data_IF_493230407180
#
_entry.id   IF_493230407180
#
_cell.length_a   1.000
_cell.length_b   1.000
_cell.length_c   1.000
_cell.angle_alpha   90.00
_cell.angle_beta   90.00
_cell.angle_gamma   90.00
#
_symmetry.space_group_name_H-M   'P 1'
#
loop_
_entity.id
_entity.type
_entity.pdbx_description
1 polymer ?
#
# COMPACT_ATOMS: atom_id res chain seq x y z
N UNK A 1 -6.62 61.57 61.78
CA UNK A 1 -5.82 60.78 61.63
C UNK A 1 -6.06 60.13 60.35
N UNK A 2 -6.16 60.19 59.22
CA UNK A 2 -6.43 59.24 57.62
C UNK A 2 -5.57 58.00 57.77
N UNK A 3 -5.37 57.04 57.60
CA UNK A 3 -4.40 56.05 57.17
C UNK A 3 -5.02 56.08 55.60
N UNK A 4 -4.08 56.06 54.73
CA UNK A 4 -3.96 56.59 53.25
C UNK A 4 -3.02 54.73 52.93
N UNK A 5 -3.86 53.94 52.52
CA UNK A 5 -3.65 52.72 51.98
C UNK A 5 -3.33 53.03 50.79
N UNK A 6 -1.98 52.90 49.93
CA UNK A 6 -1.54 52.67 48.84
C UNK A 6 -1.65 51.90 48.00
N UNK A 7 -2.56 51.40 47.51
CA UNK A 7 -2.58 49.99 46.08
C UNK A 7 -1.66 50.14 45.40
N UNK A 8 -0.30 48.92 45.16
CA UNK A 8 0.13 48.80 44.21
C UNK A 8 -0.41 48.19 42.90
N UNK A 9 -0.57 48.57 42.06
CA UNK A 9 -1.27 47.99 40.93
C UNK A 9 0.05 47.56 40.64
N UNK A 10 0.38 45.81 40.62
CA UNK A 10 1.75 45.08 39.98
C UNK A 10 1.61 45.18 37.82
N UNK A 11 2.45 45.94 37.27
CA UNK A 11 2.69 45.71 35.81
C UNK A 11 2.79 44.45 35.13
N UNK A 12 2.15 43.91 34.77
CA UNK A 12 1.52 42.77 34.72
C UNK A 12 1.48 42.39 32.68
N UNK A 13 2.38 44.03 31.93
CA UNK A 13 2.38 44.11 30.67
C UNK A 13 3.02 43.41 29.66
N UNK A 14 4.39 42.40 30.31
CA UNK A 14 5.06 42.17 29.07
C UNK A 14 4.82 40.29 29.23
N UNK A 15 4.49 39.60 30.18
CA UNK A 15 4.03 38.13 29.77
C UNK A 15 2.91 37.55 29.01
N UNK A 16 2.40 38.40 28.26
CA UNK A 16 0.86 37.69 27.31
C UNK A 16 1.82 37.75 25.85
N UNK A 17 2.43 38.43 25.41
CA UNK A 17 3.17 38.22 24.17
C UNK A 17 3.93 37.06 23.98
N UNK A 18 4.76 36.91 25.01
CA UNK A 18 5.73 35.48 24.77
C UNK A 18 5.28 34.37 24.67
N UNK A 19 3.86 34.71 25.48
CA UNK A 19 2.92 33.18 26.25
C UNK A 19 2.42 32.59 24.99
N UNK A 20 2.00 33.97 23.98
CA UNK A 20 1.31 33.34 22.64
C UNK A 20 2.29 33.11 21.92
N UNK A 21 3.13 33.42 21.72
CA UNK A 21 4.23 33.26 20.41
C UNK A 21 5.03 31.53 21.48
N UNK A 22 5.01 31.16 22.58
CA UNK A 22 5.68 30.35 22.56
C UNK A 22 4.25 29.12 22.19
N UNK A 23 3.22 29.31 22.77
CA UNK A 23 1.90 28.64 22.60
C UNK A 23 1.97 28.41 20.88
N UNK A 24 1.90 29.14 20.15
CA UNK A 24 1.97 29.15 18.86
C UNK A 24 2.98 28.42 18.33
N UNK A 25 4.11 28.35 18.53
CA UNK A 25 5.23 27.50 18.11
C UNK A 25 4.95 25.88 18.88
N UNK A 26 4.39 25.74 20.00
CA UNK A 26 4.24 24.25 20.35
C UNK A 26 2.91 23.78 19.08
N UNK A 27 1.80 24.22 19.00
CA UNK A 27 0.81 23.93 18.00
C UNK A 27 1.35 23.93 16.89
N UNK A 28 2.38 24.50 16.22
CA UNK A 28 2.78 24.33 15.11
C UNK A 28 3.71 23.31 14.89
N UNK A 29 4.38 22.89 15.69
CA UNK A 29 5.46 21.87 15.85
C UNK A 29 4.55 20.42 16.05
N UNK A 30 3.19 20.50 17.25
CA UNK A 30 2.75 19.06 17.11
C UNK A 30 1.86 18.94 15.50
N UNK A 31 0.99 20.03 15.17
CA UNK A 31 0.64 20.56 13.84
C UNK A 31 1.43 19.30 12.62
N UNK A 32 2.54 20.13 12.50
CA UNK A 32 3.64 19.15 11.62
C UNK A 32 3.89 17.43 11.65
N UNK A 33 4.19 17.12 13.19
CA UNK A 33 4.41 15.55 13.86
C UNK A 33 2.89 14.99 13.35
N UNK A 34 1.54 15.78 13.32
CA UNK A 34 0.51 14.95 13.23
C UNK A 34 0.10 14.79 11.46
N UNK A 35 0.42 15.82 10.88
CA UNK A 35 0.39 15.97 9.62
C UNK A 35 1.13 14.91 8.71
N UNK A 36 3.01 14.70 9.18
CA UNK A 36 3.70 13.73 9.03
C UNK A 36 3.48 12.52 9.11
N UNK A 37 2.37 12.15 10.04
CA UNK A 37 1.74 10.73 10.98
C UNK A 37 0.48 10.37 9.64
N UNK A 38 -0.28 11.68 9.29
CA UNK A 38 -1.59 11.28 8.19
C UNK A 38 -1.02 10.69 7.52
N UNK A 39 -0.20 11.52 6.83
CA UNK A 39 0.62 11.11 5.43
C UNK A 39 1.25 9.49 5.41
N UNK A 40 1.57 9.41 6.24
CA UNK A 40 2.48 7.92 6.32
C UNK A 40 1.19 6.98 6.71
N UNK A 41 0.69 7.31 7.03
CA UNK A 41 -1.00 6.39 7.60
C UNK A 41 -1.54 6.27 6.31
N UNK A 42 -1.82 7.73 5.57
CA UNK A 42 -2.93 7.40 4.42
C UNK A 42 -1.94 6.61 2.80
N UNK A 43 -0.70 6.62 2.90
CA UNK A 43 0.45 6.04 2.07
C UNK A 43 0.09 4.46 2.11
N UNK A 44 0.48 3.80 3.78
CA UNK A 44 0.13 2.41 3.85
C UNK A 44 -1.12 1.94 3.70
N UNK A 45 -2.47 2.96 3.71
CA UNK A 45 -3.65 1.94 3.53
C UNK A 45 -3.46 1.67 1.89
N UNK A 46 -3.15 3.08 1.07
CA UNK A 46 -3.16 2.76 -0.40
C UNK A 46 -2.51 1.81 -0.63
N UNK A 47 -0.96 1.16 -0.21
CA UNK A 47 -0.19 0.25 -0.50
C UNK A 47 -0.67 -0.91 -0.17
N UNK A 48 -1.47 -1.12 0.82
CA UNK A 48 -2.00 -2.37 1.54
C UNK A 48 -3.38 -2.88 0.57
N UNK A 49 -3.94 -1.39 -0.21
CA UNK A 49 -5.42 -1.92 -0.54
C UNK A 49 -4.65 -2.54 -2.04
N UNK A 50 -3.76 -2.06 -2.81
CA UNK A 50 -2.82 -1.97 -4.04
C UNK A 50 -2.43 -3.63 -3.86
N UNK A 51 -1.83 -4.08 -2.96
CA UNK A 51 -1.11 -5.76 -2.40
C UNK A 51 -2.24 -6.30 -2.28
N UNK A 52 -3.69 -5.78 -1.53
CA UNK A 52 -4.78 -6.79 -1.32
C UNK A 52 -5.35 -7.08 -2.57
N UNK A 53 -5.81 -6.49 -3.46
CA UNK A 53 -6.30 -6.23 -4.93
C UNK A 53 -5.23 -6.94 -5.77
N UNK A 54 -4.00 -6.64 -5.42
CA UNK A 54 -2.96 -7.82 -6.47
C UNK A 54 -2.90 -9.03 -5.96
N UNK A 55 -2.90 -9.51 -4.58
CA UNK A 55 -3.02 -10.85 -4.37
C UNK A 55 -4.66 -11.88 -4.54
N UNK A 56 -5.55 -11.12 -5.03
CA UNK A 56 -7.09 -11.59 -5.64
C UNK A 56 -6.63 -11.35 -6.88
N UNK A 57 -6.24 -10.95 -7.79
CA UNK A 57 -5.74 -10.52 -9.37
C UNK A 57 -5.18 -12.35 -9.40
N UNK A 58 -3.60 -11.57 -8.54
CA UNK A 58 -2.76 -13.30 -8.58
C UNK A 58 -3.81 -15.10 -8.27
N UNK A 59 -4.55 -15.03 -7.49
CA UNK A 59 -5.29 -15.92 -7.00
C UNK A 59 -6.38 -16.45 -8.30
N UNK A 60 -6.84 -15.58 -8.58
CA UNK A 60 -7.78 -15.72 -9.77
C UNK A 60 -6.72 -16.33 -11.08
N UNK A 61 -6.06 -15.48 -11.18
CA UNK A 61 -5.08 -16.26 -12.01
C UNK A 61 -4.48 -17.51 -12.23
N UNK A 62 -4.20 -17.52 -11.33
CA UNK A 62 -3.50 -19.20 -10.47
C UNK A 62 -4.90 -20.17 -10.94
N UNK A 63 -5.98 -20.03 -9.95
CA UNK A 63 -7.35 -20.54 -10.28
C UNK A 63 -7.47 -20.97 -11.79
N UNK A 64 -7.24 -19.66 -12.60
CA UNK A 64 -7.53 -19.93 -13.97
C UNK A 64 -6.74 -20.82 -14.71
N UNK A 65 -5.69 -20.59 -14.34
CA UNK A 65 -4.36 -21.74 -15.06
C UNK A 65 -4.52 -22.71 -14.71
N UNK A 66 -5.02 -23.47 -13.88
CA UNK A 66 -5.15 -24.74 -13.18
C UNK A 66 -6.48 -25.54 -13.68
N UNK A 67 -7.60 -24.23 -13.91
CA UNK A 67 -8.54 -24.65 -15.57
C UNK A 67 -8.38 -25.22 -16.90
N UNK A 68 -7.22 -24.63 -16.92
CA UNK A 68 -6.79 -24.66 -18.64
C UNK A 68 -6.56 -26.37 -19.03
N UNK A 69 -5.88 -26.51 -20.09
CA UNK A 69 -5.21 -28.18 -20.40
C UNK A 69 -4.25 -27.96 -20.68
N UNK A 70 -3.62 -28.86 -19.60
CA UNK A 70 -2.46 -28.75 -19.50
C UNK A 70 -1.45 -29.40 -20.89
N UNK A 71 -0.03 -28.51 -21.09
CA UNK A 71 0.83 -28.15 -22.51
C UNK A 71 1.99 -28.56 -21.83
N UNK A 72 2.58 -29.87 -22.33
CA UNK A 72 3.59 -30.41 -22.13
C UNK A 72 4.94 -29.26 -22.43
N UNK A 73 5.64 -28.99 -21.86
CA UNK A 73 6.77 -28.27 -21.78
C UNK A 73 5.98 -26.42 -21.99
N UNK A 74 4.84 -26.18 -21.50
CA UNK A 74 4.77 -25.01 -21.26
C UNK A 74 5.82 -24.23 -20.71
N UNK A 75 6.18 -23.12 -21.70
CA UNK A 75 6.64 -21.49 -21.55
C UNK A 75 5.72 -20.50 -20.65
N UNK A 76 4.75 -20.49 -20.86
CA UNK A 76 3.81 -19.51 -20.27
C UNK A 76 2.12 -20.34 -20.83
N UNK A 77 1.32 -19.46 -20.09
CA UNK A 77 -0.23 -19.29 -19.97
C UNK A 77 -1.13 -17.97 -20.18
N UNK A 78 -1.97 -18.25 -21.31
CA UNK A 78 -2.88 -16.70 -21.27
C UNK A 78 -3.41 -16.50 -20.25
N UNK A 79 -3.31 -15.15 -19.93
CA UNK A 79 -4.61 -14.80 -18.48
C UNK A 79 -5.76 -14.18 -18.77
N UNK A 80 -6.41 -14.17 -18.05
CA UNK A 80 -7.44 -13.39 -17.95
C UNK A 80 -7.23 -12.20 -18.48
N UNK A 81 -7.65 -11.48 -19.50
CA UNK A 81 -8.10 -10.26 -19.58
C UNK A 81 -9.07 -9.21 -18.43
N UNK A 82 -8.13 -8.31 -17.85
CA UNK A 82 -8.52 -7.49 -16.76
C UNK A 82 -9.15 -6.48 -17.13
N UNK A 83 -9.37 -6.13 -18.84
CA UNK A 83 -9.34 -4.35 -19.10
C UNK A 83 -11.02 -4.37 -19.15
N UNK A 84 -11.43 -5.41 -19.10
CA UNK A 84 -13.07 -5.87 -19.31
C UNK A 84 -13.50 -5.38 -18.12
N UNK A 85 -12.88 -5.07 -16.77
CA UNK A 85 -13.64 -4.96 -15.60
C UNK A 85 -12.77 -4.21 -15.02
N UNK A 86 -13.86 -3.00 -14.24
CA UNK A 86 -13.40 -2.12 -13.73
C UNK A 86 -12.64 -1.18 -12.12
N UNK A 87 -13.35 -2.88 -11.63
CA UNK A 87 -12.25 -2.37 -10.00
C UNK A 87 -11.00 -3.22 -10.51
N UNK A 88 -10.53 -3.90 -11.76
CA UNK A 88 -8.88 -3.82 -11.72
C UNK A 88 -8.11 -2.94 -12.92
N UNK A 89 -8.88 -1.98 -13.40
CA UNK A 89 -8.29 -1.25 -14.18
C UNK A 89 -6.64 -0.77 -13.83
N UNK A 90 -5.64 -0.72 -14.83
CA UNK A 90 -4.24 -0.96 -15.07
C UNK A 90 -3.50 -2.15 -14.12
N UNK A 91 -4.39 -3.03 -13.96
CA UNK A 91 -3.97 -4.24 -13.28
C UNK A 91 -4.12 -5.38 -14.88
N UNK A 92 -2.68 -5.54 -14.55
CA UNK A 92 -2.38 -6.96 -15.18
C UNK A 92 -1.46 -8.07 -14.76
N UNK A 93 -1.59 -9.10 -15.75
CA UNK A 93 -0.70 -10.34 -15.25
C UNK A 93 0.32 -10.72 -16.10
N UNK A 94 1.25 -11.57 -15.52
CA UNK A 94 2.25 -12.32 -16.39
C UNK A 94 2.85 -13.99 -16.02
N UNK A 95 1.74 -14.56 -16.97
CA UNK A 95 1.96 -16.51 -16.27
C UNK A 95 2.92 -16.85 -16.65
N UNK A 96 3.81 -17.29 -16.24
CA UNK A 96 4.91 -18.20 -16.63
C UNK A 96 4.88 -19.96 -16.26
N UNK A 97 5.42 -20.42 -16.83
CA UNK A 97 5.43 -21.96 -16.73
C UNK A 97 7.07 -23.05 -16.96
N UNK A 98 7.27 -23.82 -16.07
CA UNK A 98 8.57 -24.28 -16.36
C UNK A 98 8.42 -25.65 -15.93
N UNK A 99 8.77 -26.55 -16.54
CA UNK A 99 8.22 -28.23 -16.23
C UNK A 99 9.23 -27.92 -14.60
N UNK A 100 8.61 -28.73 -13.66
CA UNK A 100 9.41 -29.58 -12.50
C UNK A 100 10.82 -30.19 -12.45
N UNK A 101 11.04 -31.07 -13.75
CA UNK A 101 11.94 -31.65 -14.41
C UNK A 101 12.14 -32.10 -15.44
N UNK A 102 13.00 -31.93 -16.23
CA UNK A 102 13.45 -32.47 -17.43
C UNK A 102 13.43 -33.88 -17.87
N UNK A 103 13.37 -34.54 -18.67
CA UNK A 103 12.29 -34.11 -19.44
C UNK A 103 10.86 -33.80 -18.73
N UNK A 104 9.57 -33.28 -19.01
CA UNK A 104 8.19 -32.92 -18.32
C UNK A 104 7.89 -34.05 -17.76
N UNK A 105 7.85 -34.49 -16.41
CA UNK A 105 7.32 -35.46 -16.10
C UNK A 105 5.59 -35.36 -15.21
N UNK A 106 5.01 -34.23 -15.78
CA UNK A 106 3.23 -33.91 -15.88
C UNK A 106 3.47 -33.08 -14.44
N UNK A 107 4.17 -32.07 -14.07
CA UNK A 107 4.28 -31.36 -12.81
C UNK A 107 4.76 -30.06 -13.66
N UNK A 108 4.49 -28.97 -13.42
CA UNK A 108 4.77 -27.64 -13.96
C UNK A 108 4.80 -26.55 -12.64
N UNK A 109 5.80 -25.84 -12.63
CA UNK A 109 6.09 -24.54 -11.46
C UNK A 109 5.15 -23.59 -12.39
N UNK A 110 4.50 -23.15 -11.95
CA UNK A 110 3.70 -21.89 -12.68
C UNK A 110 3.87 -20.82 -11.59
N UNK A 111 4.33 -19.21 -12.31
CA UNK A 111 4.77 -18.16 -11.58
C UNK A 111 3.73 -16.89 -12.22
N UNK A 112 3.23 -16.52 -10.65
CA UNK A 112 2.34 -15.39 -11.45
C UNK A 112 2.76 -14.09 -11.03
N UNK A 113 2.89 -13.25 -12.09
CA UNK A 113 3.11 -12.12 -11.58
C UNK A 113 2.25 -11.32 -11.93
N UNK A 114 1.57 -10.31 -10.70
CA UNK A 114 0.65 -9.17 -11.16
C UNK A 114 1.40 -7.78 -11.31
N UNK A 115 1.24 -6.52 -11.96
CA UNK A 115 1.72 -5.75 -12.12
C UNK A 115 0.58 -4.47 -12.31
N UNK A 116 0.48 -3.40 -11.78
CA UNK A 116 -0.36 -2.45 -11.35
C UNK A 116 -0.17 -1.11 -12.50
N UNK A 117 -0.41 -0.53 -13.24
CA UNK A 117 0.25 0.49 -14.53
C UNK A 117 1.32 -0.05 -14.93
N UNK A 118 1.86 -1.00 -15.11
CA UNK A 118 3.21 -1.69 -15.99
C UNK A 118 4.63 -1.69 -14.69
N UNK A 119 3.51 -1.36 -13.45
CA UNK A 119 4.82 -1.10 -12.29
C UNK A 119 4.53 -2.66 -11.57
N UNK A 120 5.41 -3.93 -11.29
CA UNK A 120 5.49 -5.15 -10.54
C UNK A 120 5.00 -4.48 -8.92
N UNK A 121 4.09 -5.32 -8.27
CA UNK A 121 3.40 -5.47 -6.72
C UNK A 121 3.95 -6.38 -6.63
N UNK A 122 3.65 -8.27 -6.94
CA UNK A 122 4.00 -9.17 -6.49
C UNK A 122 4.28 -9.91 -6.91
N UNK A 123 4.33 -11.59 -6.80
CA UNK A 123 4.56 -12.37 -7.75
C UNK A 123 3.81 -13.87 -6.75
N UNK A 124 3.21 -14.67 -6.94
CA UNK A 124 2.84 -16.12 -6.79
C UNK A 124 3.46 -16.84 -7.01
N UNK A 125 4.11 -17.88 -6.56
CA UNK A 125 4.37 -19.63 -6.93
C UNK A 125 3.15 -20.96 -6.74
N UNK A 126 2.45 -21.58 -7.96
CA UNK A 126 1.98 -22.73 -8.13
C UNK A 126 2.59 -23.66 -8.65
N UNK A 127 1.52 -24.83 -8.37
CA UNK A 127 1.94 -25.87 -9.32
C UNK A 127 0.65 -26.47 -9.90
N UNK A 128 1.07 -26.89 -11.61
CA UNK A 128 0.19 -27.21 -12.10
C UNK A 128 0.52 -28.95 -12.35
N UNK A 129 -0.62 -30.21 -12.51
CA UNK A 129 -0.32 -31.23 -12.79
C UNK A 129 -1.03 -31.60 -14.11
N UNK A 130 -0.55 -32.66 -15.14
CA UNK A 130 -1.21 -33.15 -16.12
C UNK A 130 -2.80 -33.57 -15.71
#
# INVERSE_FOLDING_TARGET
>A
MVHRNISKKKNQTGMTLIETVVAIAIIAAISVVFLGGLVVGSKGTLTADEHATAESVARCQMEWVQNMTYVDNATQYSPIDLDSFNDYDGYSANITAEPLHSPDDGIQKIIITVLHNGTWVMSIEGYKRR
#
